data_IF_415916952122
#
_entry.id   IF_415916952122
#
_cell.length_a   1.000
_cell.length_b   1.000
_cell.length_c   1.000
_cell.angle_alpha   90.00
_cell.angle_beta   90.00
_cell.angle_gamma   90.00
#
_symmetry.space_group_name_H-M   'P 1'
#
loop_
_entity.id
_entity.type
_entity.pdbx_description
1 polymer ?
#
# COMPACT_ATOMS: atom_id res chain seq x y z
N UNK A 1 1.19 8.55 29.91
CA UNK A 1 0.94 9.23 28.88
C UNK A 1 -0.61 8.40 28.31
N UNK A 2 -1.33 8.93 27.80
CA UNK A 2 -2.51 7.91 26.91
C UNK A 2 -1.91 7.92 25.64
N UNK A 3 -1.72 6.59 25.23
CA UNK A 3 -1.04 6.50 23.84
C UNK A 3 -2.66 6.46 23.08
N UNK A 4 -2.44 6.83 21.66
CA UNK A 4 -3.78 6.59 21.49
C UNK A 4 -3.83 5.22 20.70
N UNK A 5 -4.77 4.50 20.85
CA UNK A 5 -4.81 3.05 20.29
C UNK A 5 -4.74 2.42 19.03
N UNK A 6 -3.97 1.64 18.39
CA UNK A 6 -3.45 1.11 17.82
C UNK A 6 -5.42 0.25 17.03
N UNK A 7 -5.99 0.58 15.68
CA UNK A 7 -6.98 -0.35 15.25
C UNK A 7 -6.68 -1.20 14.38
N UNK A 8 -6.79 -2.39 14.68
CA UNK A 8 -6.46 -3.62 13.30
C UNK A 8 -8.28 -2.85 12.87
N UNK A 9 -8.23 -2.92 11.19
CA UNK A 9 -9.43 -2.76 10.13
C UNK A 9 -9.26 -3.53 8.98
N UNK A 10 -10.60 -4.20 8.96
CA UNK A 10 -10.93 -4.48 7.40
C UNK A 10 -10.75 -2.93 6.72
N UNK A 11 -10.16 -3.24 5.38
CA UNK A 11 -9.92 -2.14 4.63
C UNK A 11 -11.18 -2.38 3.43
N UNK A 12 -12.09 -1.46 2.92
CA UNK A 12 -13.08 -1.29 2.06
C UNK A 12 -12.14 -0.02 1.00
N UNK A 13 -13.00 -0.26 -0.08
CA UNK A 13 -12.72 0.62 -1.18
C UNK A 13 -12.66 1.96 -1.48
N UNK A 14 -12.76 2.60 0.06
CA UNK A 14 -12.75 4.09 0.26
C UNK A 14 -11.60 4.27 0.85
N UNK A 15 -10.53 3.38 1.08
CA UNK A 15 -9.30 3.58 1.43
C UNK A 15 -8.58 3.55 0.14
N UNK A 16 -8.60 3.08 -0.96
CA UNK A 16 -7.28 2.98 -2.01
C UNK A 16 -6.56 4.57 -2.30
N UNK A 17 -7.08 5.36 -1.94
CA UNK A 17 -6.06 6.92 -2.06
C UNK A 17 -5.26 6.50 -1.13
N UNK A 18 -5.71 6.17 0.07
CA UNK A 18 -4.53 6.30 1.57
C UNK A 18 -3.74 4.91 1.41
N UNK A 19 -4.14 4.28 0.69
CA UNK A 19 -3.60 2.72 0.43
C UNK A 19 -2.31 2.96 -0.48
N UNK A 20 -2.30 4.36 -1.27
CA UNK A 20 -1.70 3.98 -2.75
C UNK A 20 -0.46 4.77 -2.09
N UNK A 21 -1.00 6.04 -1.20
CA UNK A 21 0.00 6.62 -0.83
C UNK A 21 0.99 5.83 0.07
N UNK A 22 0.39 5.64 1.40
CA UNK A 22 1.21 4.59 2.03
C UNK A 22 2.38 3.97 1.26
N UNK A 23 1.53 3.14 0.09
CA UNK A 23 2.06 2.06 -0.77
C UNK A 23 3.33 1.97 -1.29
N UNK A 24 3.02 3.69 -2.04
CA UNK A 24 3.91 4.24 -2.49
C UNK A 24 5.13 4.78 -1.63
N UNK A 25 5.15 5.46 -0.31
CA UNK A 25 6.19 5.68 0.47
C UNK A 25 6.64 4.57 0.81
N UNK A 26 6.38 3.96 1.25
CA UNK A 26 7.37 2.21 1.71
C UNK A 26 7.79 1.32 0.71
N UNK A 27 7.43 1.01 -0.59
CA UNK A 27 7.90 1.33 -2.17
C UNK A 27 9.32 1.61 -2.35
N UNK A 28 9.32 3.07 -2.39
CA UNK A 28 9.99 3.85 -3.03
C UNK A 28 11.12 3.83 -2.27
N UNK A 29 11.44 3.40 -0.74
CA UNK A 29 12.36 3.36 -0.25
C UNK A 29 12.85 2.00 -0.47
N UNK A 30 12.31 1.24 -0.86
CA UNK A 30 12.86 -0.66 -0.61
C UNK A 30 13.55 -0.76 -1.35
N UNK A 31 14.56 -1.52 -0.87
CA UNK A 31 15.60 -2.39 -2.54
C UNK A 31 15.50 -2.91 -3.67
N UNK A 32 14.55 -4.07 -3.61
CA UNK A 32 14.24 -4.70 -3.89
C UNK A 32 13.31 -3.95 -5.60
N UNK A 33 12.75 -3.09 -4.93
CA UNK A 33 11.61 -1.95 -5.81
C UNK A 33 12.32 -1.20 -6.76
N UNK A 34 13.56 -0.43 -5.91
CA UNK A 34 14.91 -0.11 -6.64
C UNK A 34 15.56 -0.60 -7.83
N UNK A 35 15.70 -1.63 -7.49
CA UNK A 35 16.36 -2.48 -8.72
C UNK A 35 15.55 -3.19 -9.96
N UNK A 36 14.57 -3.16 -9.33
CA UNK A 36 13.38 -3.57 -10.46
C UNK A 36 13.17 -2.58 -11.38
N UNK A 37 12.99 -1.39 -10.81
CA UNK A 37 11.95 -0.44 -11.10
C UNK A 37 13.28 0.56 -12.24
N UNK A 38 14.56 -0.22 -11.98
CA UNK A 38 15.75 1.25 -12.20
C UNK A 38 15.62 2.65 -11.81
N UNK A 39 15.75 2.74 -10.43
CA UNK A 39 15.64 3.38 -9.47
C UNK A 39 17.12 4.72 -10.08
N UNK A 40 17.70 4.53 -11.22
CA UNK A 40 19.10 5.08 -11.64
C UNK A 40 18.45 5.95 -12.75
N UNK A 41 17.03 5.50 -13.10
CA UNK A 41 16.60 5.98 -14.51
C UNK A 41 15.94 7.29 -14.48
N UNK A 42 15.65 8.55 -14.99
CA UNK A 42 14.29 8.86 -15.11
C UNK A 42 13.18 8.65 -15.47
N UNK A 43 12.29 9.11 -14.60
CA UNK A 43 10.75 8.44 -14.33
C UNK A 43 10.53 7.25 -13.15
N UNK A 44 11.80 7.38 -12.77
CA UNK A 44 11.47 6.36 -11.30
C UNK A 44 10.43 6.59 -10.19
N UNK A 45 9.70 8.03 -10.00
CA UNK A 45 8.82 7.78 -9.05
C UNK A 45 7.54 7.67 -10.12
N UNK A 46 7.33 8.12 -11.12
CA UNK A 46 6.10 7.62 -11.70
C UNK A 46 6.24 6.14 -12.00
N UNK A 47 7.44 5.27 -12.33
CA UNK A 47 7.07 4.02 -12.19
C UNK A 47 6.39 3.49 -10.96
N UNK A 48 7.29 3.92 -9.72
CA UNK A 48 6.67 3.36 -8.69
C UNK A 48 4.95 3.59 -8.27
N UNK A 49 4.87 4.79 -8.91
CA UNK A 49 3.62 5.17 -8.52
C UNK A 49 2.15 4.49 -9.52
N UNK A 50 2.70 4.41 -10.56
CA UNK A 50 2.12 3.53 -11.53
C UNK A 50 1.47 2.09 -11.14
N UNK A 51 3.04 1.20 -10.48
CA UNK A 51 3.24 -0.01 -10.04
C UNK A 51 1.92 -0.08 -8.83
N UNK A 52 2.37 0.99 -7.77
CA UNK A 52 1.24 0.82 -6.96
C UNK A 52 0.08 0.94 -6.98
N UNK A 53 -0.02 2.25 -7.85
CA UNK A 53 -1.65 2.63 -8.38
C UNK A 53 -2.20 0.67 -9.34
N UNK A 54 -1.69 0.23 -9.88
CA UNK A 54 -2.39 -1.15 -10.53
C UNK A 54 -2.41 -2.19 -9.83
N UNK A 55 -1.83 -2.36 -8.68
CA UNK A 55 -1.54 -3.45 -7.42
C UNK A 55 -2.55 -2.96 -6.44
N UNK A 56 -2.88 -1.16 -6.32
CA UNK A 56 -4.00 -1.44 -5.58
C UNK A 56 -5.41 -1.41 -6.12
N UNK A 57 -5.51 -0.99 -6.97
CA UNK A 57 -6.73 -0.72 -7.98
C UNK A 57 -7.37 -2.03 -8.30
N UNK A 58 -6.47 -3.05 -8.94
CA UNK A 58 -6.40 -4.14 -8.63
C UNK A 58 -7.09 -5.18 -7.53
N UNK A 59 -6.27 -5.10 -6.14
CA UNK A 59 -6.83 -5.27 -5.45
C UNK A 59 -7.92 -5.69 -4.94
N UNK A 60 -8.45 -4.47 -4.74
CA UNK A 60 -9.64 -3.62 -4.41
C UNK A 60 -10.87 -4.48 -5.33
N UNK A 61 -10.32 -4.36 -6.67
CA UNK A 61 -11.27 -4.40 -7.79
C UNK A 61 -11.69 -5.70 -7.38
N UNK A 62 -10.85 -6.61 -7.22
CA UNK A 62 -11.20 -8.36 -7.08
C UNK A 62 -11.42 -8.48 -5.91
N UNK A 63 -12.18 -8.03 -4.84
CA UNK A 63 -12.61 -7.77 -3.61
C UNK A 63 -11.67 -8.51 -2.50
N UNK A 64 -10.34 -8.46 -2.53
CA UNK A 64 -9.50 -9.17 -1.88
C UNK A 64 -8.96 -8.50 -0.95
N UNK A 65 -8.99 -9.31 0.61
CA UNK A 65 -8.91 -8.45 1.56
C UNK A 65 -7.83 -7.57 2.01
N UNK A 66 -7.86 -6.38 2.67
CA UNK A 66 -7.13 -5.63 2.75
C UNK A 66 -7.12 -5.30 4.57
N UNK A 67 -6.10 -5.38 5.43
CA UNK A 67 -5.81 -5.14 6.57
C UNK A 67 -5.28 -4.07 6.46
N UNK A 68 -6.01 -2.69 7.51
CA UNK A 68 -5.34 -1.55 7.51
C UNK A 68 -4.97 -1.50 9.26
N UNK A 69 -3.78 -0.82 9.83
CA UNK A 69 -3.59 -0.35 11.03
C UNK A 69 -3.51 1.23 11.00
N UNK A 70 -4.47 1.60 11.67
CA UNK A 70 -5.35 3.18 12.08
C UNK A 70 -4.49 3.69 13.34
N UNK A 71 -4.30 4.85 13.17
CA UNK A 71 -3.91 4.99 14.64
C UNK A 71 -4.20 6.57 14.42
N UNK A 72 -5.16 7.08 15.65
CA UNK A 72 -6.01 8.53 15.68
C UNK A 72 -6.96 8.63 13.78
N UNK A 73 -7.11 7.53 13.78
CA UNK A 73 -8.51 7.09 12.92
C UNK A 73 -7.25 7.39 11.16
N UNK A 74 -6.19 7.50 11.26
CA UNK A 74 -5.16 7.90 10.44
C UNK A 74 -4.23 6.54 9.93
N UNK A 75 -4.40 5.91 8.31
CA UNK A 75 -4.05 4.47 8.14
C UNK A 75 -2.29 4.88 7.94
N UNK A 76 -1.83 3.89 8.84
CA UNK A 76 -0.20 3.79 9.69
C UNK A 76 0.39 3.07 9.05
N UNK A 77 -0.39 1.91 8.56
CA UNK A 77 -0.08 0.40 7.77
C UNK A 77 -0.66 -0.24 6.97
N UNK A 78 -0.53 -1.21 6.13
CA UNK A 78 -2.08 -2.09 5.52
C UNK A 78 -0.59 -3.19 4.66
N UNK A 79 -1.84 -4.26 4.93
CA UNK A 79 -1.41 -5.45 4.70
C UNK A 79 -2.40 -6.21 3.26
N UNK A 80 -1.89 -6.01 1.74
CA UNK A 80 -2.85 -6.49 1.15
C UNK A 80 -2.52 -7.99 1.34
N UNK A 81 -4.18 -8.89 1.05
CA UNK A 81 -3.97 -10.60 1.49
C UNK A 81 -4.64 -10.95 -0.19
N UNK A 82 -3.49 -11.54 -0.42
CA UNK A 82 -4.04 -12.25 -1.81
C UNK A 82 -3.82 -14.18 -1.48
N UNK A 83 -5.10 -14.10 -2.05
CA UNK A 83 -5.87 -16.04 -1.99
C UNK A 83 -4.39 -16.68 -2.77
N UNK A 84 -3.77 -18.06 -1.71
CA UNK A 84 -2.63 -18.63 -2.40
C UNK A 84 -2.95 -19.31 -4.10
N UNK A 85 -1.99 -19.09 -4.98
CA UNK A 85 -1.87 -19.15 -6.08
C UNK A 85 -1.55 -20.87 -6.31
N UNK A 86 -2.29 -21.16 -7.11
CA UNK A 86 -2.80 -22.94 -7.32
C UNK A 86 -1.83 -23.30 -8.63
#
# INVERSE_FOLDING_TARGET
MPTSPAEVRMLDSGYVREARSLLYHAYRHEPTFAYLLESERAGFDQRVRATVRELVNQHFAEEQPAIGLLVDDRLVGIALIAPPQR
#
